data_IF_181055975658
#
_entry.id   IF_181055975658
#
_cell.length_a   1.000
_cell.length_b   1.000
_cell.length_c   1.000
_cell.angle_alpha   90.00
_cell.angle_beta   90.00
_cell.angle_gamma   90.00
#
_symmetry.space_group_name_H-M   'P 1'
#
loop_
_entity.id
_entity.type
_entity.pdbx_description
1 polymer ?
#
# COMPACT_ATOMS: atom_id res chain seq x y z
N UNK A 1 -21.92 19.93 53.41
CA UNK A 1 -21.55 19.51 52.60
C UNK A 1 -19.91 19.68 51.76
N UNK A 2 -19.24 18.76 52.20
CA UNK A 2 -17.49 18.75 52.31
C UNK A 2 -17.35 18.30 50.85
N UNK A 3 -16.57 19.35 49.82
CA UNK A 3 -16.05 19.45 49.40
C UNK A 3 -14.33 18.60 49.30
N UNK A 4 -14.26 16.85 49.59
CA UNK A 4 -12.53 16.57 50.15
C UNK A 4 -12.10 17.12 48.87
N UNK A 5 -10.78 17.85 49.44
CA UNK A 5 -10.03 18.80 48.48
C UNK A 5 -8.98 17.47 48.43
N UNK A 6 -8.80 16.13 48.34
CA UNK A 6 -8.19 14.90 47.70
C UNK A 6 -8.93 14.46 46.65
N UNK A 7 -9.99 15.04 46.58
CA UNK A 7 -11.05 14.48 45.18
C UNK A 7 -10.38 15.01 44.06
N UNK A 8 -10.09 16.45 43.86
CA UNK A 8 -9.54 17.23 42.81
C UNK A 8 -8.64 16.58 42.42
N UNK A 9 -7.29 15.53 43.29
CA UNK A 9 -6.00 15.26 42.90
C UNK A 9 -6.12 13.65 42.46
N UNK A 10 -7.35 12.98 42.77
CA UNK A 10 -7.61 11.52 42.27
C UNK A 10 -7.97 11.80 40.92
N UNK A 11 -9.51 12.79 40.58
CA UNK A 11 -9.34 12.77 39.60
C UNK A 11 -8.51 12.83 38.51
N UNK A 12 -7.00 14.38 38.32
CA UNK A 12 -6.39 14.69 38.06
C UNK A 12 -5.46 13.66 37.74
N UNK A 13 -4.76 12.62 38.70
CA UNK A 13 -4.18 11.08 38.48
C UNK A 13 -4.60 10.23 37.92
N UNK A 14 -6.05 10.40 37.87
CA UNK A 14 -6.48 9.39 36.65
C UNK A 14 -6.53 9.69 35.23
N UNK A 15 -6.86 11.21 35.34
CA UNK A 15 -6.64 11.75 33.92
C UNK A 15 -5.80 11.81 33.22
N UNK A 16 -4.10 12.01 34.11
CA UNK A 16 -3.25 11.63 33.55
C UNK A 16 -2.40 10.53 33.42
N UNK A 17 -3.39 9.53 33.78
CA UNK A 17 -2.99 7.62 33.72
C UNK A 17 -3.70 7.85 32.57
N UNK A 18 -4.83 7.93 32.58
CA UNK A 18 -5.28 7.43 31.34
C UNK A 18 -4.98 8.42 29.61
N UNK A 19 -4.68 9.42 29.97
CA UNK A 19 -3.54 10.17 28.83
C UNK A 19 -2.37 9.61 28.48
N UNK A 20 -1.78 9.09 29.96
CA UNK A 20 -0.18 8.57 29.29
C UNK A 20 -0.43 6.92 28.78
N UNK A 21 -1.97 6.38 28.66
CA UNK A 21 -2.12 4.83 28.94
C UNK A 21 -2.48 4.88 27.09
N UNK A 22 -3.45 5.92 26.62
CA UNK A 22 -3.71 6.20 25.76
C UNK A 22 -2.62 7.01 24.56
N UNK A 23 -1.52 7.68 24.75
CA UNK A 23 -0.25 8.03 24.26
C UNK A 23 0.42 7.21 24.00
N UNK A 24 0.40 5.91 24.51
CA UNK A 24 1.24 4.74 24.68
C UNK A 24 0.87 3.97 23.51
N UNK A 25 -0.84 3.85 23.83
CA UNK A 25 -1.39 2.80 22.31
C UNK A 25 -1.38 3.89 21.27
N UNK A 26 -0.99 5.12 21.35
CA UNK A 26 -1.27 5.60 19.52
C UNK A 26 0.37 5.44 19.15
N UNK A 27 1.26 5.71 19.96
CA UNK A 27 2.70 5.33 19.67
C UNK A 27 2.95 3.99 19.02
N UNK A 28 2.11 3.16 19.77
CA UNK A 28 1.76 1.25 19.00
C UNK A 28 1.64 1.58 17.60
N UNK A 29 0.22 1.95 17.49
CA UNK A 29 -0.32 1.91 16.13
C UNK A 29 0.49 2.37 15.07
N UNK A 30 1.19 3.73 15.27
CA UNK A 30 1.82 4.71 14.41
C UNK A 30 3.02 3.75 14.00
N UNK A 31 3.72 3.23 14.82
CA UNK A 31 4.82 2.59 14.81
C UNK A 31 3.93 1.03 13.78
N UNK A 32 3.22 0.11 13.65
CA UNK A 32 2.61 -0.70 12.87
C UNK A 32 2.07 -0.48 11.70
N UNK A 33 1.67 1.00 11.51
CA UNK A 33 1.43 1.83 10.54
C UNK A 33 2.61 2.25 9.47
N UNK A 34 3.37 2.55 10.42
CA UNK A 34 5.16 2.25 9.82
C UNK A 34 5.50 1.10 9.18
N UNK A 35 5.16 -0.25 10.09
CA UNK A 35 5.43 -1.59 9.55
C UNK A 35 4.94 -1.67 8.36
N UNK A 36 3.56 -1.92 8.14
CA UNK A 36 2.40 -1.97 7.32
C UNK A 36 3.30 -1.31 6.08
N UNK A 37 3.23 -0.03 5.84
CA UNK A 37 3.62 0.99 4.97
C UNK A 37 5.02 0.46 4.19
N UNK A 38 5.97 0.21 5.17
CA UNK A 38 7.56 -0.53 4.72
C UNK A 38 6.99 -1.82 3.71
N UNK A 39 6.09 -2.64 4.08
CA UNK A 39 5.65 -3.96 3.37
C UNK A 39 5.40 -3.82 2.37
N UNK A 40 3.99 -2.96 2.16
CA UNK A 40 3.06 -2.69 1.05
C UNK A 40 4.22 -1.35 0.00
N UNK A 41 5.04 -0.63 0.53
CA UNK A 41 5.94 -0.28 -0.39
C UNK A 41 6.69 -1.19 -1.28
N UNK A 42 7.27 -2.22 -0.44
CA UNK A 42 8.42 -3.18 -1.20
C UNK A 42 7.34 -4.35 -2.35
N UNK A 43 5.87 -4.31 -1.96
CA UNK A 43 5.25 -5.09 -2.66
C UNK A 43 4.74 -4.34 -3.74
N UNK A 44 4.30 -3.06 -3.79
CA UNK A 44 4.11 -2.21 -4.44
C UNK A 44 5.16 -1.60 -5.53
N UNK A 45 6.41 -1.50 -5.43
CA UNK A 45 7.31 -1.72 -6.24
C UNK A 45 7.95 -2.91 -7.11
N UNK A 46 7.29 -4.34 -6.43
CA UNK A 46 7.17 -5.29 -7.59
C UNK A 46 5.99 -5.40 -8.51
N UNK A 47 5.31 -4.73 -7.94
CA UNK A 47 3.80 -4.66 -8.92
C UNK A 47 4.24 -3.97 -9.96
N UNK A 48 4.94 -2.58 -9.74
CA UNK A 48 5.38 -1.73 -10.30
C UNK A 48 6.09 -2.05 -11.95
N UNK A 49 7.36 -2.92 -11.51
CA UNK A 49 7.67 -3.72 -11.79
C UNK A 49 7.59 -4.88 -13.26
N UNK A 50 6.49 -5.51 -11.97
CA UNK A 50 5.30 -6.37 -13.11
C UNK A 50 4.50 -5.85 -14.38
N UNK A 51 3.84 -4.52 -14.10
CA UNK A 51 3.33 -4.30 -14.69
C UNK A 51 3.87 -3.40 -15.85
N UNK A 52 5.32 -2.94 -15.83
CA UNK A 52 6.16 -2.49 -16.71
C UNK A 52 6.45 -3.71 -17.65
N UNK A 53 6.82 -4.76 -16.83
CA UNK A 53 7.36 -5.92 -17.19
C UNK A 53 6.46 -6.35 -18.61
N UNK A 54 5.20 -6.57 -17.94
CA UNK A 54 3.89 -6.66 -18.80
C UNK A 54 3.71 -6.37 -20.11
N UNK A 55 3.48 -4.78 -20.08
CA UNK A 55 3.18 -3.64 -21.18
C UNK A 55 4.47 -4.22 -22.56
N UNK A 56 5.97 -4.01 -21.84
CA UNK A 56 6.76 -4.56 -22.84
C UNK A 56 6.74 -5.55 -23.52
N UNK A 57 6.04 -6.74 -22.84
CA UNK A 57 5.80 -8.22 -23.39
C UNK A 57 4.37 -7.81 -24.78
N UNK A 58 3.62 -6.98 -23.82
CA UNK A 58 2.37 -6.53 -24.74
C UNK A 58 2.49 -5.79 -25.93
N UNK A 59 3.76 -5.25 -25.62
CA UNK A 59 4.29 -4.38 -26.77
C UNK A 59 4.86 -5.44 -28.05
N UNK A 60 5.62 -6.09 -27.52
CA UNK A 60 6.09 -7.30 -28.17
C UNK A 60 5.18 -8.12 -29.46
N UNK A 61 4.06 -8.47 -28.58
CA UNK A 61 2.89 -8.93 -29.28
C UNK A 61 2.41 -8.35 -29.87
N UNK A 62 2.77 -6.99 -29.86
CA UNK A 62 1.55 -6.15 -31.01
C UNK A 62 0.30 -6.02 -30.53
N UNK A 63 -0.01 -5.85 -29.04
CA UNK A 63 -1.19 -6.02 -28.91
C UNK A 63 -1.29 -4.29 -27.61
N UNK A 64 -1.20 -3.22 -28.50
CA UNK A 64 -1.39 -1.91 -28.32
C UNK A 64 -2.22 -1.32 -27.27
N UNK A 65 -3.26 -1.88 -27.12
CA UNK A 65 -4.59 -1.68 -26.00
C UNK A 65 -3.91 -2.35 -24.85
N UNK A 66 -4.00 -3.48 -24.79
CA UNK A 66 -3.41 -4.49 -23.44
C UNK A 66 -2.05 -3.64 -22.99
N UNK A 67 -1.29 -2.72 -23.77
CA UNK A 67 0.26 -2.80 -23.25
C UNK A 67 -0.45 -1.38 -22.79
N UNK A 68 -1.03 0.12 -23.48
CA UNK A 68 -1.36 0.81 -22.20
C UNK A 68 -2.20 0.46 -21.29
N UNK A 69 -3.19 -0.58 -21.20
CA UNK A 69 -3.87 -0.72 -19.82
C UNK A 69 -2.90 -1.55 -18.96
N UNK A 70 -1.53 -1.70 -19.29
CA UNK A 70 -0.69 -2.68 -18.17
C UNK A 70 -0.29 -0.87 -17.87
N UNK A 71 0.56 0.07 -18.79
CA UNK A 71 0.98 1.42 -18.52
C UNK A 71 0.17 2.19 -17.81
N UNK A 72 -0.97 2.42 -17.69
CA UNK A 72 -2.19 3.12 -16.78
C UNK A 72 -2.21 1.93 -15.55
N UNK A 73 -1.98 1.03 -15.62
CA UNK A 73 -2.23 0.57 -13.98
C UNK A 73 -1.42 0.81 -13.49
N UNK A 74 0.29 0.71 -13.95
CA UNK A 74 1.34 1.04 -13.72
C UNK A 74 1.79 2.05 -13.04
N UNK A 75 1.52 3.11 -13.62
CA UNK A 75 1.12 4.59 -13.21
C UNK A 75 0.34 4.94 -11.85
N UNK A 76 -0.66 3.98 -11.86
CA UNK A 76 -1.40 4.16 -10.60
C UNK A 76 -1.18 3.42 -9.30
N UNK A 77 0.20 2.26 -9.82
CA UNK A 77 0.66 1.77 -8.60
C UNK A 77 1.29 2.70 -8.12
N UNK A 78 2.52 3.50 -9.43
CA UNK A 78 3.21 4.59 -8.70
C UNK A 78 2.51 5.96 -8.06
N UNK A 79 1.40 6.38 -8.13
CA UNK A 79 0.72 7.21 -7.69
C UNK A 79 0.11 6.61 -6.30
N UNK A 80 -0.25 5.61 -6.05
CA UNK A 80 -0.19 5.24 -5.07
C UNK A 80 0.33 4.71 -3.57
N UNK A 81 0.89 4.36 -4.70
CA UNK A 81 2.79 4.73 -3.62
C UNK A 81 3.60 5.72 -3.47
N UNK A 82 3.43 6.73 -3.79
CA UNK A 82 4.14 8.02 -3.59
C UNK A 82 2.91 8.35 -2.32
N UNK A 83 1.44 8.09 -2.79
CA UNK A 83 1.08 8.27 -1.04
C UNK A 83 1.78 7.98 0.11
N UNK A 84 1.84 6.48 -0.02
CA UNK A 84 1.96 5.47 1.40
C UNK A 84 3.38 6.31 1.57
N UNK A 85 4.47 6.55 0.67
CA UNK A 85 5.79 7.23 1.01
C UNK A 85 5.72 8.51 1.65
N UNK A 86 4.68 9.17 1.05
CA UNK A 86 4.61 10.46 2.32
C UNK A 86 3.65 10.55 3.62
N UNK A 87 3.15 9.28 3.56
CA UNK A 87 2.62 8.96 4.80
C UNK A 87 3.75 8.39 5.68
N UNK A 88 4.76 7.61 4.99
CA UNK A 88 5.82 6.91 5.75
C UNK A 88 6.51 8.01 6.38
N UNK A 89 6.93 8.86 5.44
CA UNK A 89 7.96 10.20 5.76
C UNK A 89 7.26 11.20 7.17
N UNK A 90 6.22 11.28 6.44
CA UNK A 90 5.36 12.04 7.91
C UNK A 90 5.73 11.73 8.94
N UNK A 91 5.48 10.35 9.07
CA UNK A 91 5.80 9.17 10.54
C UNK A 91 6.90 9.67 10.47
N UNK A 92 7.69 9.62 9.94
CA UNK A 92 9.20 9.78 10.31
C UNK A 92 9.74 10.75 10.79
N UNK A 93 9.07 11.85 10.18
CA UNK A 93 9.36 13.27 10.81
C UNK A 93 8.63 13.58 11.84
N UNK A 94 7.70 13.09 12.52
CA UNK A 94 7.14 12.95 13.66
C UNK A 94 7.66 13.58 14.80
N UNK A 95 7.91 14.69 15.91
CA UNK A 95 8.26 15.22 17.05
C UNK A 95 8.01 13.82 17.96
N UNK A 96 8.43 13.75 19.40
CA UNK A 96 8.00 12.77 20.06
C UNK A 96 6.92 13.33 20.46
N UNK A 97 6.22 14.41 21.21
CA UNK A 97 5.23 14.78 21.51
C UNK A 97 3.90 14.86 20.56
N UNK A 98 4.13 15.16 18.88
CA UNK A 98 3.28 14.52 18.13
C UNK A 98 3.05 12.92 17.75
N UNK A 99 3.27 12.15 17.91
CA UNK A 99 3.26 10.69 18.12
C UNK A 99 2.12 10.41 19.10
N UNK A 100 1.83 11.05 19.74
CA UNK A 100 0.31 11.19 21.53
C UNK A 100 -0.50 11.41 20.63
N UNK A 101 -0.53 12.22 19.92
CA UNK A 101 -1.87 12.86 18.80
C UNK A 101 -1.83 12.59 17.30
N UNK A 102 -0.92 12.16 17.43
CA UNK A 102 -1.28 11.47 15.46
C UNK A 102 -2.08 10.37 15.14
N UNK A 103 -2.74 10.16 14.99
CA UNK A 103 -3.61 9.18 14.66
C UNK A 103 -3.15 8.44 13.50
N UNK A 104 -2.95 6.96 13.65
CA UNK A 104 -2.54 6.05 12.75
C UNK A 104 -3.95 5.71 11.65
N UNK A 105 -3.33 5.73 10.25
CA UNK A 105 -4.03 5.03 9.55
C UNK A 105 -4.39 3.96 8.55
N UNK A 106 -5.22 3.31 8.60
CA UNK A 106 -4.95 1.96 8.02
C UNK A 106 -5.25 1.80 6.89
N UNK A 107 -5.66 0.48 6.44
CA UNK A 107 -6.16 0.38 5.09
C UNK A 107 -5.13 0.45 3.74
N UNK A 108 -3.85 0.15 4.13
CA UNK A 108 -2.95 0.18 3.51
C UNK A 108 -2.49 -0.99 2.75
N UNK A 109 -2.31 -1.18 1.37
CA UNK A 109 -2.50 -2.55 0.47
C UNK A 109 -1.95 -2.15 -0.71
N UNK A 110 -1.47 -3.17 -1.14
CA UNK A 110 -0.85 -3.41 -2.70
C UNK A 110 -1.97 -2.83 -3.43
N UNK A 111 -1.77 -1.91 -4.48
CA UNK A 111 -2.91 -1.40 -5.35
C UNK A 111 -2.76 -2.79 -6.42
N UNK A 112 -4.29 -3.25 -6.38
CA UNK A 112 -4.49 -4.76 -7.18
C UNK A 112 -4.69 -3.87 -8.32
N UNK A 113 -4.55 -4.67 -9.58
CA UNK A 113 -5.04 -4.87 -10.93
C UNK A 113 -6.56 -5.07 -11.06
N UNK A 114 -7.62 -4.36 -11.81
CA UNK A 114 -8.81 -4.64 -12.10
C UNK A 114 -8.86 -6.15 -12.70
N UNK A 115 -10.01 -6.80 -12.23
CA UNK A 115 -10.07 -8.41 -12.76
C UNK A 115 -10.00 -8.38 -14.37
N UNK A 116 -10.78 -7.90 -15.22
CA UNK A 116 -10.64 -7.08 -16.59
C UNK A 116 -9.15 -7.16 -16.70
N UNK A 117 -8.18 -6.53 -16.49
CA UNK A 117 -6.79 -6.16 -17.18
C UNK A 117 -6.26 -7.48 -16.68
N UNK A 118 -6.76 -8.09 -15.56
CA UNK A 118 -5.57 -9.31 -15.27
C UNK A 118 -6.21 -10.66 -16.18
N UNK A 119 -7.21 -10.82 -16.67
CA UNK A 119 -8.29 -11.48 -17.63
C UNK A 119 -7.66 -11.01 -19.23
N UNK A 120 -7.25 -9.95 -19.67
CA UNK A 120 -6.93 -9.89 -20.76
C UNK A 120 -5.38 -9.87 -20.97
N UNK A 121 -4.58 -10.02 -20.25
CA UNK A 121 -3.74 -10.55 -19.50
C UNK A 121 -3.06 -11.93 -19.83
N UNK A 122 -4.51 -12.78 -19.01
CA UNK A 122 -4.17 -14.01 -19.06
C UNK A 122 -4.34 -14.29 -20.33
N UNK A 123 -5.48 -14.06 -21.37
CA UNK A 123 -5.69 -14.47 -22.53
C UNK A 123 -4.47 -14.40 -23.66
N UNK A 124 -4.06 -13.03 -23.36
CA UNK A 124 -2.78 -12.81 -24.45
C UNK A 124 -1.64 -13.87 -24.18
N UNK A 125 -1.58 -14.40 -22.79
CA UNK A 125 -0.53 -15.13 -22.91
C UNK A 125 -0.08 -16.33 -23.09
N UNK A 126 -1.93 -17.38 -22.96
CA UNK A 126 -2.71 -18.36 -23.83
C UNK A 126 -2.65 -18.45 -25.06
N UNK A 127 -2.41 -16.76 -26.03
CA UNK A 127 -2.75 -16.45 -27.55
C UNK A 127 -1.24 -16.76 -27.97
N UNK A 128 -0.33 -16.35 -27.07
CA UNK A 128 0.94 -16.04 -27.53
C UNK A 128 1.64 -17.33 -27.33
N UNK A 129 1.60 -18.89 -26.49
CA UNK A 129 1.57 -19.97 -26.45
C UNK A 129 1.21 -20.94 -27.59
N UNK A 130 -0.41 -20.41 -28.02
CA UNK A 130 -0.58 -21.72 -29.13
C UNK A 130 -0.37 -20.56 -30.33
N UNK A 131 0.58 -19.60 -30.44
CA UNK A 131 0.95 -19.23 -31.37
C UNK A 131 2.58 -20.05 -31.54
N UNK A 132 2.59 -20.26 -30.58
CA UNK A 132 3.96 -20.45 -30.44
C UNK A 132 3.99 -22.02 -30.95
N UNK A 133 3.17 -22.67 -30.17
CA UNK A 133 3.42 -24.23 -30.52
C UNK A 133 2.72 -24.51 -32.12
N UNK A 134 1.45 -23.66 -32.51
CA UNK A 134 1.47 -23.76 -33.90
C UNK A 134 2.44 -23.49 -34.93
N UNK A 135 3.61 -22.17 -34.40
CA UNK A 135 5.05 -22.54 -35.45
C UNK A 135 5.80 -23.36 -35.35
N UNK A 136 6.32 -24.12 -34.01
CA UNK A 136 7.05 -25.02 -33.83
C UNK A 136 6.66 -26.66 -34.56
N UNK A 137 4.99 -26.26 -34.56
CA UNK A 137 4.58 -27.87 -35.25
C UNK A 137 4.34 -27.68 -36.87
N UNK A 138 4.76 -26.37 -37.58
CA UNK A 138 4.85 -26.03 -38.82
C UNK A 138 5.87 -26.08 -39.19
N UNK A 139 6.83 -26.11 -38.44
CA UNK A 139 8.56 -26.63 -39.30
C UNK A 139 8.97 -28.09 -39.13
N UNK A 140 7.84 -28.97 -38.69
CA UNK A 140 8.23 -30.16 -38.63
C UNK A 140 7.69 -31.16 -40.36
#
# INVERSE_FOLDING_TARGET
MANHPDQGALLEEEERNAAQSAGTGHWVRLRQEAQLLRRVLLQQGEAIQLWRQRQQEALAGHNRTLARQCADHEHRCRQEGQVMWQRLEMIGSLPPEAWRTTTAQGGWRVTEAPASLQQSWANFVVERELQELQRQAGKG
#
